data_IF_397679138952
#
_entry.id   IF_397679138952
#
_cell.length_a   1.000
_cell.length_b   1.000
_cell.length_c   1.000
_cell.angle_alpha   90.00
_cell.angle_beta   90.00
_cell.angle_gamma   90.00
#
_symmetry.space_group_name_H-M   'P 1'
#
loop_
_entity.id
_entity.type
_entity.pdbx_description
1 polymer ?
#
# COMPACT_ATOMS: atom_id res chain seq x y z
N UNK A 1 -8.65 -6.28 20.10
CA UNK A 1 -7.71 -6.27 19.81
C UNK A 1 -6.97 -6.97 18.29
N UNK A 2 -7.42 -6.14 17.45
CA UNK A 2 -6.98 -6.59 16.25
C UNK A 2 -5.40 -7.22 16.04
N UNK A 3 -5.21 -8.47 16.27
CA UNK A 3 -4.29 -9.34 15.98
C UNK A 3 -3.37 -8.71 14.44
N UNK A 4 -2.95 -7.78 14.31
CA UNK A 4 -2.73 -7.22 13.03
C UNK A 4 -0.94 -8.33 12.65
N UNK A 5 -1.16 -8.71 11.38
CA UNK A 5 0.28 -9.30 11.29
C UNK A 5 0.80 -8.30 10.42
N UNK A 6 2.22 -7.45 10.96
CA UNK A 6 2.51 -6.88 9.98
C UNK A 6 3.78 -7.40 9.58
N UNK A 7 3.69 -8.48 9.40
CA UNK A 7 5.05 -9.22 8.16
C UNK A 7 3.90 -9.21 7.02
N UNK A 8 2.51 -9.60 7.13
CA UNK A 8 2.21 -10.02 5.99
C UNK A 8 1.25 -8.06 5.45
N UNK A 9 1.40 -7.34 6.21
CA UNK A 9 1.01 -6.00 5.80
C UNK A 9 2.43 -5.64 4.86
N UNK A 10 3.62 -6.19 5.68
CA UNK A 10 4.90 -5.42 4.60
C UNK A 10 4.76 -6.50 3.48
N UNK A 11 4.47 -7.48 3.64
CA UNK A 11 4.05 -8.39 1.88
C UNK A 11 3.61 -7.56 1.23
N UNK A 12 2.54 -6.81 1.65
CA UNK A 12 1.29 -6.35 0.42
C UNK A 12 1.64 -5.03 0.69
N UNK A 13 2.47 -4.58 0.81
CA UNK A 13 2.77 -3.35 0.57
C UNK A 13 3.83 -3.12 -0.42
N UNK A 14 4.67 -4.55 -0.17
CA UNK A 14 6.22 -4.20 -1.06
C UNK A 14 5.76 -5.10 -2.14
N UNK A 15 4.75 -5.86 -2.64
CA UNK A 15 3.72 -6.32 -3.55
C UNK A 15 3.07 -5.22 -4.47
N UNK A 16 2.94 -4.56 -3.93
CA UNK A 16 2.23 -2.97 -4.23
C UNK A 16 2.75 -2.14 -5.23
N UNK A 17 3.89 -2.25 -4.60
CA UNK A 17 5.56 -1.56 -5.33
C UNK A 17 5.96 -2.37 -6.98
N UNK A 18 5.87 -3.80 -6.13
CA UNK A 18 6.29 -4.74 -7.15
C UNK A 18 5.64 -4.63 -8.48
N UNK A 19 3.94 -4.40 -8.39
CA UNK A 19 3.34 -4.29 -9.17
C UNK A 19 2.78 -2.84 -9.77
N UNK A 20 3.24 -2.09 -9.39
CA UNK A 20 3.45 -0.29 -9.61
C UNK A 20 4.16 -0.42 -11.20
N UNK A 21 3.40 -0.22 -12.34
CA UNK A 21 4.24 0.21 -13.07
C UNK A 21 5.04 1.88 -13.37
N UNK A 22 6.21 1.51 -13.11
CA UNK A 22 6.79 2.94 -13.03
C UNK A 22 7.02 3.54 -14.10
N UNK A 23 6.79 2.84 -15.56
CA UNK A 23 6.99 3.91 -16.94
C UNK A 23 5.98 5.17 -17.08
N UNK A 24 5.17 4.95 -16.44
CA UNK A 24 4.37 6.47 -16.02
C UNK A 24 5.05 7.38 -14.75
N UNK A 25 5.35 8.36 -15.04
CA UNK A 25 5.61 9.52 -14.31
C UNK A 25 5.09 9.95 -13.27
N UNK A 26 3.92 9.70 -13.43
CA UNK A 26 2.78 10.17 -12.51
C UNK A 26 2.69 9.51 -11.33
N UNK A 27 3.27 10.28 -10.12
CA UNK A 27 3.12 10.05 -8.67
C UNK A 27 1.79 9.39 -7.93
N UNK A 28 1.05 10.60 -8.67
CA UNK A 28 -0.61 10.37 -8.10
C UNK A 28 -1.21 8.90 -8.71
N UNK A 29 -1.16 8.70 -10.08
CA UNK A 29 -1.58 7.90 -10.07
C UNK A 29 -0.92 6.48 -9.85
N UNK A 30 0.40 6.35 -9.46
CA UNK A 30 1.09 5.43 -8.87
C UNK A 30 0.27 5.07 -7.36
N UNK A 31 0.63 5.77 -6.32
CA UNK A 31 -0.67 5.93 -5.39
C UNK A 31 -1.63 5.49 -5.22
N UNK A 32 -2.89 6.29 -6.12
CA UNK A 32 -3.74 5.38 -6.23
C UNK A 32 -4.01 4.02 -7.06
N UNK A 33 -3.09 3.83 -7.16
CA UNK A 33 -2.64 2.57 -7.99
C UNK A 33 -2.46 0.92 -6.51
N UNK A 34 -1.70 1.80 -6.08
CA UNK A 34 -0.96 1.10 -4.64
C UNK A 34 -2.50 0.55 -4.06
N UNK A 35 -3.07 1.81 -3.33
CA UNK A 35 -4.25 1.97 -3.01
C UNK A 35 -5.22 1.06 -3.35
N UNK A 36 -5.55 0.83 -4.25
CA UNK A 36 -6.44 0.03 -5.09
C UNK A 36 -5.84 -1.54 -5.11
N UNK A 37 -4.93 -1.87 -5.31
CA UNK A 37 -4.40 -3.04 -4.68
C UNK A 37 -4.49 -3.81 -3.26
N UNK A 38 -3.87 -2.88 -2.68
CA UNK A 38 -3.72 -3.14 -1.26
C UNK A 38 -5.82 -3.36 -1.12
N UNK A 39 -6.56 -2.61 -1.50
CA UNK A 39 -7.87 -2.72 -0.79
C UNK A 39 -8.09 -3.81 -1.43
N UNK A 40 -8.35 -4.83 -2.73
CA UNK A 40 -8.26 -6.04 -3.12
C UNK A 40 -7.75 -6.84 -2.65
N UNK A 41 -6.72 -6.67 -1.69
CA UNK A 41 -6.06 -8.26 -1.47
C UNK A 41 -6.87 -9.00 -0.01
N UNK A 42 -7.69 -9.80 -0.50
CA UNK A 42 -8.04 -10.62 0.20
C UNK A 42 -7.69 -11.47 1.31
N UNK A 43 -6.17 -11.22 1.55
CA UNK A 43 -5.52 -12.11 2.39
C UNK A 43 -5.21 -11.12 3.48
N UNK A 44 -5.75 -9.72 3.39
CA UNK A 44 -6.28 -8.73 4.20
C UNK A 44 -7.28 -8.72 5.23
N UNK A 45 -6.92 -8.49 6.41
CA UNK A 45 -8.63 -7.91 7.17
C UNK A 45 -8.40 -6.31 7.63
N UNK A 46 -9.69 -5.75 7.31
CA UNK A 46 -9.74 -4.02 6.91
C UNK A 46 -8.80 -3.29 8.35
N UNK A 47 -7.82 -3.97 9.34
CA UNK A 47 -7.62 -3.63 10.02
C UNK A 47 -6.06 -3.54 9.41
N UNK A 48 -5.80 -4.34 8.75
CA UNK A 48 -4.32 -4.44 8.12
C UNK A 48 -4.17 -3.70 6.67
N UNK A 49 -5.75 -3.76 5.74
CA UNK A 49 -5.43 -2.83 4.91
C UNK A 49 -5.47 -1.32 4.98
N UNK A 50 -5.98 -1.07 6.39
CA UNK A 50 -5.79 0.41 6.51
C UNK A 50 -4.66 1.05 7.50
N UNK A 51 -3.75 -0.13 8.00
CA UNK A 51 -2.70 0.47 8.03
C UNK A 51 -1.42 -0.15 6.98
N UNK A 52 -1.59 -0.46 5.89
CA UNK A 52 -0.90 -0.65 4.78
C UNK A 52 -1.11 0.77 4.06
N UNK A 53 -2.11 1.14 4.05
CA UNK A 53 -2.79 2.32 3.61
C UNK A 53 -2.03 3.65 4.34
N UNK A 54 -1.74 3.39 5.73
CA UNK A 54 -1.29 4.30 6.45
C UNK A 54 0.32 4.26 5.93
N UNK A 55 0.27 3.84 5.85
CA UNK A 55 1.91 3.08 5.28
C UNK A 55 2.02 3.85 3.95
N UNK A 56 1.53 3.70 3.48
CA UNK A 56 1.99 4.26 2.08
C UNK A 56 1.45 5.84 2.25
N UNK A 57 0.45 6.15 3.07
CA UNK A 57 0.40 7.30 2.49
C UNK A 57 1.68 8.38 3.54
N UNK A 58 2.34 8.01 4.54
CA UNK A 58 3.53 8.47 4.50
C UNK A 58 4.73 8.44 3.57
N UNK A 59 4.83 7.29 3.11
CA UNK A 59 5.71 6.92 1.94
C UNK A 59 5.26 8.12 0.80
N UNK A 60 4.01 8.45 0.06
CA UNK A 60 3.86 9.16 -0.40
C UNK A 60 4.06 11.15 0.23
N UNK A 61 3.90 10.94 1.62
CA UNK A 61 4.22 12.61 1.68
C UNK A 61 5.64 12.87 1.69
N UNK A 62 6.32 11.64 2.31
CA UNK A 62 7.92 11.89 2.49
C UNK A 62 8.25 11.81 0.40
N UNK A 63 8.12 11.30 0.09
CA UNK A 63 8.11 11.69 -1.80
C UNK A 63 7.72 12.62 -1.88
N UNK A 64 6.94 13.70 -1.43
CA UNK A 64 6.35 14.80 -2.13
C UNK A 64 6.75 16.29 -1.28
N UNK A 65 7.63 15.80 -0.13
CA UNK A 65 8.15 17.24 0.61
C UNK A 65 9.81 17.30 -0.13
#
# INVERSE_FOLDING_TARGET
>A
MSNIRDELVNVAFQRTFALTDYYNNDLDKRHEFRKKTIFADESLTNDEKSKAIEILIKEYKSSTS
#
